data_IF_536284157535
#
_entry.id   IF_536284157535
#
_cell.length_a   1.000
_cell.length_b   1.000
_cell.length_c   1.000
_cell.angle_alpha   90.00
_cell.angle_beta   90.00
_cell.angle_gamma   90.00
#
_symmetry.space_group_name_H-M   'P 1'
#
loop_
_entity.id
_entity.type
_entity.pdbx_description
1 polymer ?
#
# COMPACT_ATOMS: atom_id res chain seq x y z
N UNK A 1 -22.73 -33.92 -21.78
CA UNK A 1 -21.98 -34.86 -22.68
C UNK A 1 -22.43 -35.85 -23.96
N UNK A 2 -23.50 -35.04 -24.55
CA UNK A 2 -24.04 -35.78 -26.10
C UNK A 2 -23.91 -34.56 -27.03
N UNK A 3 -23.96 -33.20 -26.72
CA UNK A 3 -23.61 -32.09 -27.92
C UNK A 3 -22.14 -32.56 -28.72
N UNK A 4 -21.32 -33.35 -28.55
CA UNK A 4 -19.72 -33.14 -29.08
C UNK A 4 -19.73 -33.95 -30.37
N UNK A 5 -20.25 -34.83 -30.50
CA UNK A 5 -20.02 -35.99 -31.37
C UNK A 5 -19.72 -35.45 -32.96
N UNK A 6 -20.31 -34.28 -33.73
CA UNK A 6 -20.11 -33.37 -34.49
C UNK A 6 -18.77 -32.83 -34.24
N UNK A 7 -18.58 -32.06 -33.58
CA UNK A 7 -17.61 -31.01 -33.56
C UNK A 7 -16.43 -31.69 -34.52
N UNK A 8 -15.25 -30.62 -34.98
CA UNK A 8 -14.47 -31.17 -35.57
C UNK A 8 -13.29 -31.24 -35.10
N UNK A 9 -12.43 -31.64 -35.30
CA UNK A 9 -11.31 -32.69 -34.51
C UNK A 9 -10.64 -31.28 -33.71
N UNK A 10 -10.03 -30.44 -34.52
CA UNK A 10 -9.38 -29.29 -33.82
C UNK A 10 -10.28 -28.75 -32.73
N UNK A 11 -11.56 -28.70 -32.96
CA UNK A 11 -12.16 -28.14 -31.37
C UNK A 11 -11.61 -28.71 -30.36
N UNK A 12 -12.11 -30.42 -30.35
CA UNK A 12 -11.98 -31.19 -29.26
C UNK A 12 -10.55 -31.02 -28.86
N UNK A 13 -9.84 -30.97 -29.92
CA UNK A 13 -8.61 -30.98 -28.91
C UNK A 13 -8.22 -29.53 -28.34
N UNK A 14 -8.54 -28.45 -28.65
CA UNK A 14 -8.63 -27.29 -28.01
C UNK A 14 -9.28 -27.43 -26.32
N UNK A 15 -10.05 -28.40 -26.47
CA UNK A 15 -11.30 -28.55 -25.25
C UNK A 15 -11.10 -29.19 -24.57
N UNK A 16 -9.94 -30.65 -25.04
CA UNK A 16 -9.26 -31.05 -24.30
C UNK A 16 -8.30 -30.06 -23.51
N UNK A 17 -7.35 -29.49 -24.30
CA UNK A 17 -5.96 -28.90 -24.03
C UNK A 17 -6.78 -27.85 -22.52
N UNK A 18 -7.89 -27.43 -22.43
CA UNK A 18 -8.34 -26.06 -22.06
C UNK A 18 -9.15 -26.78 -20.78
N UNK A 19 -9.56 -28.34 -20.35
CA UNK A 19 -9.46 -29.19 -19.94
C UNK A 19 -8.33 -29.60 -18.64
N UNK A 20 -7.72 -29.95 -19.21
CA UNK A 20 -6.64 -30.46 -18.87
C UNK A 20 -6.07 -28.71 -18.01
N UNK A 21 -5.95 -27.70 -19.08
CA UNK A 21 -5.07 -26.61 -17.87
C UNK A 21 -6.34 -26.51 -16.64
N UNK A 22 -7.87 -26.49 -17.01
CA UNK A 22 -8.35 -26.30 -15.51
C UNK A 22 -8.37 -27.31 -14.29
N UNK A 23 -8.10 -28.47 -14.60
CA UNK A 23 -7.62 -29.30 -13.95
C UNK A 23 -6.35 -29.35 -13.17
N UNK A 24 -5.15 -28.57 -14.04
CA UNK A 24 -3.83 -28.97 -13.74
C UNK A 24 -3.97 -27.15 -12.68
N UNK A 25 -4.74 -26.34 -12.95
CA UNK A 25 -4.82 -24.65 -12.18
C UNK A 25 -6.02 -24.71 -10.89
N UNK A 26 -6.96 -25.99 -10.85
CA UNK A 26 -7.87 -26.29 -9.59
C UNK A 26 -7.54 -25.96 -8.51
N UNK A 27 -7.74 -24.93 -7.49
CA UNK A 27 -7.39 -24.58 -5.84
C UNK A 27 -5.96 -24.05 -5.68
N UNK A 28 -5.38 -24.17 -7.20
CA UNK A 28 -4.37 -23.11 -7.76
C UNK A 28 -4.36 -21.72 -7.30
N UNK A 29 -3.78 -20.97 -6.03
CA UNK A 29 -3.22 -19.81 -6.60
C UNK A 29 -2.87 -18.79 -7.08
N UNK A 30 -2.61 -18.20 -8.11
CA UNK A 30 -1.35 -17.49 -8.70
C UNK A 30 -0.81 -16.58 -7.62
N UNK A 31 -1.66 -15.86 -6.69
CA UNK A 31 -0.86 -15.12 -6.08
C UNK A 31 -1.19 -15.81 -4.06
N UNK A 32 0.25 -15.90 -4.05
CA UNK A 32 0.56 -16.23 -2.67
C UNK A 32 0.82 -14.93 -1.68
N UNK A 33 -0.46 -14.18 -0.94
CA UNK A 33 -0.50 -13.45 0.00
C UNK A 33 -0.43 -13.56 1.47
N UNK A 34 0.34 -14.93 1.44
CA UNK A 34 0.69 -15.45 2.72
C UNK A 34 1.89 -14.44 3.31
N UNK A 35 2.02 -13.43 3.01
CA UNK A 35 3.39 -12.22 3.27
C UNK A 35 2.37 -11.38 4.53
N UNK A 36 1.38 -11.20 4.06
CA UNK A 36 0.48 -10.34 5.22
C UNK A 36 0.45 -11.47 6.80
N UNK A 37 0.05 -12.95 6.44
CA UNK A 37 0.62 -13.60 7.63
C UNK A 37 1.47 -14.00 8.54
N UNK A 38 3.06 -13.63 7.25
CA UNK A 38 4.30 -13.38 8.38
C UNK A 38 4.06 -12.09 8.51
N UNK A 39 3.72 -10.87 8.02
CA UNK A 39 3.49 -9.44 8.90
C UNK A 39 2.80 -10.18 10.46
N UNK A 40 1.89 -10.59 10.06
CA UNK A 40 0.69 -10.49 11.64
C UNK A 40 2.16 -11.58 12.97
N UNK A 41 2.82 -12.47 12.12
CA UNK A 41 3.13 -13.41 12.68
C UNK A 41 4.55 -13.00 13.23
N UNK A 42 4.88 -11.50 12.99
CA UNK A 42 6.38 -10.97 13.23
C UNK A 42 5.84 -9.64 13.72
N UNK A 43 4.80 -9.20 14.09
CA UNK A 43 4.55 -7.92 14.19
C UNK A 43 4.84 -7.81 15.73
N UNK A 44 4.75 -8.69 16.76
CA UNK A 44 4.78 -8.73 18.02
C UNK A 44 6.44 -8.35 18.40
N UNK A 45 7.45 -9.18 17.58
CA UNK A 45 8.29 -8.69 17.59
C UNK A 45 9.31 -7.34 17.05
N UNK A 46 8.75 -6.83 16.49
CA UNK A 46 9.19 -5.55 15.81
C UNK A 46 8.34 -4.55 16.62
N UNK A 47 7.49 -4.49 17.35
CA UNK A 47 6.96 -3.92 18.37
C UNK A 47 8.01 -4.26 19.80
N UNK A 48 8.50 -5.47 19.93
CA UNK A 48 9.27 -5.71 21.51
C UNK A 48 10.58 -4.66 20.85
N UNK A 49 11.16 -4.63 19.83
CA UNK A 49 12.22 -3.85 19.24
C UNK A 49 12.00 -2.31 18.66
N UNK A 50 11.08 -2.02 18.67
CA UNK A 50 10.53 -0.44 18.59
C UNK A 50 9.93 0.68 19.74
N UNK A 51 9.02 -0.31 20.28
CA UNK A 51 8.76 0.18 21.95
C UNK A 51 9.61 -0.18 23.13
N UNK A 52 9.86 0.85 23.69
CA UNK A 52 10.27 1.03 25.10
C UNK A 52 9.09 -0.02 26.17
N UNK A 53 9.57 -0.48 27.11
CA UNK A 53 8.46 -1.09 28.22
C UNK A 53 7.33 -0.46 28.50
N UNK A 54 7.71 0.95 28.44
CA UNK A 54 6.35 1.57 28.68
C UNK A 54 5.36 2.05 28.03
N UNK A 55 5.71 1.81 26.83
CA UNK A 55 4.57 2.20 25.34
C UNK A 55 4.13 0.63 25.15
N UNK A 56 4.66 -0.69 26.05
CA UNK A 56 4.07 -2.16 25.36
C UNK A 56 2.65 -2.11 25.77
N UNK A 57 2.01 -1.57 26.52
CA UNK A 57 0.52 -1.59 26.63
C UNK A 57 -0.08 -1.11 25.14
N UNK A 58 0.10 0.00 24.61
CA UNK A 58 -0.32 0.37 23.53
C UNK A 58 -0.22 -0.45 22.22
N UNK A 59 0.35 -1.82 22.25
CA UNK A 59 0.48 -2.66 21.27
C UNK A 59 -0.82 -3.33 20.55
N UNK A 60 -1.60 -3.58 21.87
CA UNK A 60 -3.03 -3.46 21.46
C UNK A 60 -3.74 -2.82 20.48
N UNK A 61 -3.48 -1.80 20.73
CA UNK A 61 -3.99 -0.26 20.02
C UNK A 61 -3.72 -0.31 18.31
N UNK A 62 -2.13 -0.18 19.00
CA UNK A 62 -1.17 0.07 17.31
C UNK A 62 -1.68 -1.04 16.17
N UNK A 63 -1.95 -2.31 16.84
CA UNK A 63 -1.74 -3.51 16.04
C UNK A 63 -2.94 -3.66 14.59
N UNK A 64 -4.08 -3.10 15.12
CA UNK A 64 -5.06 -2.93 14.05
C UNK A 64 -4.75 -1.76 13.19
N UNK A 65 -4.09 -0.29 13.34
CA UNK A 65 -4.09 0.48 12.76
C UNK A 65 -2.71 0.15 11.82
N UNK A 66 -1.70 -0.49 12.01
CA UNK A 66 -0.66 -1.15 11.42
C UNK A 66 -0.83 -2.40 10.20
N UNK A 67 -1.93 -3.27 10.71
CA UNK A 67 -1.80 -4.36 9.62
C UNK A 67 -2.81 -3.88 8.64
N UNK A 68 -3.91 -2.92 8.99
CA UNK A 68 -5.07 -2.69 7.87
C UNK A 68 -3.81 -1.42 6.83
N UNK A 69 -2.65 -1.12 7.57
CA UNK A 69 -1.63 0.11 6.70
C UNK A 69 -1.51 -0.60 4.84
N UNK A 70 -1.26 -1.95 5.30
CA UNK A 70 -0.90 -2.07 3.70
C UNK A 70 -2.18 -3.05 3.04
N UNK A 71 -3.24 -2.86 2.99
CA UNK A 71 -4.37 -3.42 2.18
C UNK A 71 -5.34 -4.30 2.72
N UNK A 72 -5.90 -5.09 1.84
CA UNK A 72 -7.19 -6.49 3.00
C UNK A 72 -6.35 -7.66 2.10
N UNK A 73 -5.69 -8.64 2.84
CA UNK A 73 -5.43 -9.64 2.27
C UNK A 73 -5.81 -10.31 1.41
N UNK A 74 -7.99 -9.99 1.79
CA UNK A 74 -9.06 -11.30 1.55
C UNK A 74 -9.45 -10.89 -0.09
N UNK A 75 -9.93 -9.18 -0.22
CA UNK A 75 -9.75 -8.79 -1.26
C UNK A 75 -8.65 -8.45 -2.19
N UNK A 76 -7.71 -8.40 -1.46
CA UNK A 76 -6.88 -8.23 -2.50
C UNK A 76 -6.13 -7.05 -2.95
N UNK A 77 -7.32 -5.94 -1.81
CA UNK A 77 -6.93 -4.62 -2.27
C UNK A 77 -6.35 -3.62 -1.63
N UNK A 78 -5.71 -2.14 -2.11
CA UNK A 78 -5.40 -1.20 -1.28
C UNK A 78 -5.94 0.00 -1.92
N UNK A 79 -5.83 0.90 -1.02
CA UNK A 79 -6.38 2.35 -1.64
C UNK A 79 -6.26 3.07 -0.32
N UNK A 80 -6.95 4.42 -0.19
CA UNK A 80 -6.63 5.93 0.47
C UNK A 80 -7.15 5.83 1.92
N UNK A 81 -7.95 4.56 1.99
CA UNK A 81 -8.83 3.63 3.56
C UNK A 81 -7.09 3.48 4.42
N UNK A 82 -6.73 2.61 3.56
CA UNK A 82 -5.42 1.57 3.96
C UNK A 82 -4.33 2.70 4.32
N UNK A 83 -4.07 3.65 3.25
CA UNK A 83 -3.28 4.97 3.81
C UNK A 83 -3.50 5.39 4.96
N UNK A 84 -4.60 6.28 4.94
CA UNK A 84 -5.38 6.78 6.15
C UNK A 84 -4.73 5.94 7.40
N UNK A 85 -4.91 4.68 7.43
CA UNK A 85 -4.57 3.54 8.44
C UNK A 85 -3.18 3.52 9.28
N UNK A 86 -2.39 3.92 8.05
CA UNK A 86 -1.26 4.20 8.53
C UNK A 86 -0.73 5.76 8.81
N UNK A 87 -1.57 6.41 8.48
CA UNK A 87 -0.87 8.23 9.58
C UNK A 87 -1.83 7.75 10.61
N UNK A 88 -2.88 7.24 10.60
CA UNK A 88 -3.84 6.83 12.23
C UNK A 88 -2.42 6.46 13.42
N UNK A 89 -1.66 5.45 12.53
CA UNK A 89 -0.57 4.45 13.36
C UNK A 89 0.28 5.61 13.75
N UNK A 90 0.84 6.48 12.86
CA UNK A 90 1.89 7.34 13.34
C UNK A 90 1.53 8.39 14.33
N UNK A 91 0.13 9.09 14.15
CA UNK A 91 -1.12 9.91 14.87
C UNK A 91 -0.82 9.42 16.26
N UNK A 92 -0.85 7.86 16.36
CA UNK A 92 -1.20 7.37 17.89
C UNK A 92 0.37 7.27 18.22
N UNK A 93 1.59 6.62 17.64
CA UNK A 93 2.79 6.64 18.04
C UNK A 93 2.98 7.84 18.48
N UNK A 94 2.82 9.54 17.79
CA UNK A 94 3.02 10.17 18.85
C UNK A 94 2.46 10.92 19.59
N UNK A 95 0.87 10.59 19.98
CA UNK A 95 0.15 10.74 21.02
C UNK A 95 0.14 10.11 22.38
N UNK A 96 1.08 9.37 22.25
CA UNK A 96 1.80 7.95 22.80
C UNK A 96 2.97 8.68 23.65
N UNK A 97 3.71 9.43 23.24
CA UNK A 97 5.16 9.94 23.41
C UNK A 97 5.91 9.19 22.82
N UNK A 98 5.97 8.78 21.81
CA UNK A 98 6.95 7.89 21.11
C UNK A 98 7.96 8.47 20.55
N UNK A 99 7.60 9.55 19.97
CA UNK A 99 8.90 10.81 19.48
C UNK A 99 9.28 11.81 20.57
N UNK A 100 8.66 11.98 22.10
CA UNK A 100 9.11 12.97 22.52
C UNK A 100 10.50 13.11 22.90
N UNK A 101 11.40 11.78 22.63
CA UNK A 101 13.14 11.98 22.97
C UNK A 101 13.57 12.88 22.13
N UNK A 102 12.86 13.18 20.91
CA UNK A 102 13.26 13.93 19.54
C UNK A 102 13.87 15.19 19.84
N UNK A 103 13.41 16.30 20.78
CA UNK A 103 14.09 17.24 21.16
C UNK A 103 13.20 18.10 21.07
N UNK A 104 12.92 19.63 21.42
CA UNK A 104 12.03 21.02 21.96
C UNK A 104 12.24 21.64 20.58
N UNK A 105 11.10 21.81 20.01
CA UNK A 105 10.74 22.13 18.61
C UNK A 105 9.62 21.19 17.70
N UNK A 106 9.27 20.31 18.23
CA UNK A 106 8.88 18.62 18.33
C UNK A 106 7.92 18.47 17.62
N UNK A 107 6.60 19.56 16.67
CA UNK A 107 6.10 19.17 16.17
C UNK A 107 6.50 19.25 14.62
N UNK A 108 6.98 20.15 14.00
CA UNK A 108 7.64 20.55 12.79
C UNK A 108 8.73 20.05 12.31
N UNK A 109 9.91 19.71 13.22
CA UNK A 109 10.54 18.52 12.81
C UNK A 109 10.39 17.27 13.29
N UNK A 110 9.60 16.93 13.51
CA UNK A 110 8.59 15.54 13.73
C UNK A 110 7.82 15.74 12.20
N UNK A 111 7.30 16.38 11.91
CA UNK A 111 6.37 16.38 10.50
C UNK A 111 7.10 16.23 9.72
N UNK A 112 8.42 16.89 9.48
CA UNK A 112 9.49 16.89 8.77
C UNK A 112 9.96 15.35 8.56
N UNK A 113 10.67 14.84 9.30
CA UNK A 113 10.35 12.88 9.56
C UNK A 113 9.76 12.52 9.32
N UNK A 114 8.58 13.01 9.39
CA UNK A 114 7.61 11.84 9.11
C UNK A 114 6.81 12.18 7.48
N UNK A 115 7.12 13.11 7.19
CA UNK A 115 6.70 13.68 5.91
C UNK A 115 7.59 13.03 5.14
N UNK A 116 8.96 13.76 5.03
CA UNK A 116 9.88 13.36 4.29
C UNK A 116 10.62 12.06 4.38
N UNK A 117 10.84 11.43 5.34
CA UNK A 117 12.21 10.03 5.41
C UNK A 117 10.66 8.98 5.75
N UNK A 118 9.66 8.96 6.79
CA UNK A 118 9.13 7.73 7.15
C UNK A 118 8.09 7.44 5.40
N UNK A 119 6.79 8.59 5.53
CA UNK A 119 5.78 8.55 4.40
C UNK A 119 6.45 7.75 3.18
N UNK A 120 7.49 8.59 2.04
CA UNK A 120 8.04 8.25 1.18
C UNK A 120 8.22 6.93 1.64
N UNK A 121 9.24 6.47 2.36
CA UNK A 121 9.70 4.88 2.34
C UNK A 121 8.40 4.16 2.91
N UNK A 122 7.56 4.37 3.34
CA UNK A 122 6.38 3.59 3.07
C UNK A 122 5.64 3.69 1.85
N UNK A 123 5.11 4.81 1.15
CA UNK A 123 4.98 4.65 -0.30
C UNK A 123 5.61 3.62 -1.34
N UNK A 124 6.90 3.85 -1.11
CA UNK A 124 8.13 3.18 -1.85
C UNK A 124 7.53 1.82 -1.63
N UNK A 125 7.44 1.38 -0.58
CA UNK A 125 7.21 -0.40 -0.16
C UNK A 125 5.74 -0.31 -0.50
N UNK A 126 4.77 0.20 -0.22
CA UNK A 126 3.41 0.51 -1.10
C UNK A 126 3.43 0.06 -2.75
N UNK A 127 4.22 0.56 -3.60
CA UNK A 127 4.11 0.19 -4.60
C UNK A 127 4.77 -1.10 -5.23
N UNK A 128 5.59 -1.22 -4.12
CA UNK A 128 6.27 -2.68 -5.01
C UNK A 128 5.34 -3.42 -4.60
N UNK A 129 4.55 -3.72 -3.32
CA UNK A 129 3.65 -4.70 -2.98
C UNK A 129 2.59 -4.71 -3.82
N UNK A 130 1.99 -3.30 -4.65
CA UNK A 130 1.18 -2.92 -5.66
C UNK A 130 1.33 -3.99 -6.46
N UNK A 131 2.42 -3.32 -7.37
CA UNK A 131 2.97 -4.37 -8.50
C UNK A 131 3.18 -5.57 -8.60
N UNK A 132 3.79 -6.41 -7.35
CA UNK A 132 4.13 -8.11 -7.00
C UNK A 132 3.10 -8.64 -6.81
N UNK A 133 1.99 -7.90 -6.14
CA UNK A 133 0.88 -8.87 -5.72
C UNK A 133 -0.60 -8.00 -6.81
N UNK A 134 -0.30 -7.66 -7.37
CA UNK A 134 -0.78 -6.67 -8.22
C UNK A 134 -2.50 -6.40 -7.66
N UNK A 135 -2.20 -5.83 -6.55
CA UNK A 135 -3.60 -5.53 -5.79
C UNK A 135 -4.39 -4.33 -6.92
N UNK A 136 -5.53 -4.81 -6.39
CA UNK A 136 -6.91 -3.55 -6.94
C UNK A 136 -7.07 -3.02 -6.13
N UNK A 137 -7.71 -1.84 -6.72
CA UNK A 137 -8.03 -0.11 -5.97
C UNK A 137 -9.23 -0.64 -5.22
N UNK A 138 -8.65 -0.19 -3.89
CA UNK A 138 -10.40 -0.41 -3.09
C UNK A 138 -10.87 1.27 -3.16
N UNK A 139 -11.71 1.23 -3.58
CA UNK A 139 -13.25 2.30 -3.55
C UNK A 139 -12.66 2.99 -4.36
N UNK A 140 -12.17 2.72 -5.63
CA UNK A 140 -11.54 3.93 -6.65
C UNK A 140 -12.69 4.83 -7.51
N UNK A 141 -12.45 5.93 -7.34
CA UNK A 141 -13.47 7.02 -7.76
C UNK A 141 -13.77 6.80 -9.18
N UNK A 142 -13.15 6.14 -10.41
CA UNK A 142 -13.23 5.87 -11.43
C UNK A 142 -12.50 6.47 -12.38
N UNK A 143 -12.98 7.29 -12.86
CA UNK A 143 -11.77 8.12 -14.22
C UNK A 143 -11.57 9.39 -13.21
N UNK A 144 -12.49 9.87 -12.12
CA UNK A 144 -12.63 10.93 -11.83
C UNK A 144 -11.53 10.97 -10.08
N UNK A 145 -10.90 10.23 -9.58
CA UNK A 145 -9.94 9.89 -8.74
C UNK A 145 -9.40 10.32 -8.94
N UNK A 146 -7.89 10.79 -7.87
CA UNK A 146 -6.67 11.69 -8.04
C UNK A 146 -5.87 10.61 -8.22
N UNK A 147 -5.93 9.07 -8.42
CA UNK A 147 -5.11 8.20 -8.23
C UNK A 147 -5.74 7.14 -7.57
N UNK A 148 -5.30 5.82 -8.32
CA UNK A 148 -6.20 4.77 -8.01
C UNK A 148 -5.92 4.56 -6.22
N UNK A 149 -4.62 4.43 -5.86
CA UNK A 149 -4.25 3.96 -4.37
C UNK A 149 -4.31 4.97 -3.76
N UNK A 150 -3.51 6.44 -3.87
CA UNK A 150 -2.74 6.99 -2.92
C UNK A 150 -3.35 8.84 -2.87
N UNK A 151 -3.42 9.36 -2.06
CA UNK A 151 -4.47 10.73 -1.99
C UNK A 151 -2.91 11.60 -1.32
N UNK A 152 -2.37 11.15 -0.13
CA UNK A 152 -1.53 12.00 0.91
C UNK A 152 -0.40 12.16 0.06
N UNK A 153 -0.01 11.84 -0.56
CA UNK A 153 1.68 11.60 -1.59
C UNK A 153 1.22 13.26 -2.02
N UNK A 154 0.28 13.31 -3.08
CA UNK A 154 0.08 14.66 -4.00
C UNK A 154 -0.28 15.88 -2.87
N UNK A 155 -1.28 15.38 -1.42
CA UNK A 155 -1.28 16.69 -0.65
C UNK A 155 0.54 17.25 0.09
N UNK A 156 0.95 16.43 0.60
CA UNK A 156 2.77 16.73 0.81
C UNK A 156 3.23 17.14 0.09
N UNK A 157 2.93 16.47 -1.20
CA UNK A 157 3.78 16.88 -2.22
C UNK A 157 3.52 18.63 -2.97
N UNK A 158 2.25 18.67 -3.05
CA UNK A 158 1.61 19.90 -2.85
C UNK A 158 2.29 21.10 -1.95
N UNK A 159 1.99 20.89 -0.64
CA UNK A 159 2.48 21.57 0.30
C UNK A 159 3.93 21.99 0.49
N UNK A 160 4.73 20.65 -0.23
CA UNK A 160 6.55 20.94 -0.66
C UNK A 160 7.02 22.26 -1.60
N UNK A 161 5.43 22.30 -2.39
CA UNK A 161 5.94 23.48 -3.77
C UNK A 161 5.31 24.79 -2.87
N UNK A 162 5.11 25.12 -2.07
CA UNK A 162 4.62 25.94 -1.89
C UNK A 162 5.94 26.89 -1.15
N UNK A 163 6.12 28.07 -2.39
CA UNK A 163 7.01 29.17 -2.05
C UNK A 163 8.26 29.02 -2.97
N UNK A 164 8.43 27.39 -3.76
CA UNK A 164 9.68 27.29 -4.68
C UNK A 164 9.81 28.47 -5.91
N UNK A 165 11.04 28.99 -5.72
CA UNK A 165 11.09 29.67 -6.75
C UNK A 165 11.08 28.94 -8.31
N UNK A 166 11.29 27.99 -8.38
CA UNK A 166 11.39 27.18 -9.59
C UNK A 166 10.31 27.42 -10.46
N UNK A 167 10.50 28.39 -11.28
CA UNK A 167 9.03 29.26 -12.53
C UNK A 167 9.19 27.77 -13.39
N UNK A 168 9.22 26.56 -13.13
CA UNK A 168 8.91 25.46 -14.32
C UNK A 168 8.00 24.31 -13.27
N UNK A 169 7.33 24.17 -12.21
CA UNK A 169 6.56 24.25 -11.47
C UNK A 169 5.44 24.53 -11.29
N UNK A 170 4.82 25.43 -12.23
CA UNK A 170 2.89 25.86 -12.77
C UNK A 170 2.44 24.56 -12.55
N UNK A 171 1.40 24.55 -12.30
CA UNK A 171 0.60 23.47 -11.93
C UNK A 171 0.06 22.84 -13.62
N UNK A 172 0.14 23.46 -14.42
CA UNK A 172 0.10 23.19 -15.59
C UNK A 172 1.37 23.06 -15.73
N UNK A 173 1.87 22.70 -15.55
CA UNK A 173 3.49 21.58 -16.14
C UNK A 173 4.43 20.32 -15.36
N UNK A 174 3.30 19.80 -14.55
CA UNK A 174 3.74 18.71 -14.23
C UNK A 174 3.61 17.45 -14.97
N UNK A 175 4.38 17.46 -16.11
CA UNK A 175 4.44 16.65 -17.35
C UNK A 175 5.54 15.54 -17.06
N UNK A 176 5.28 14.06 -17.10
CA UNK A 176 6.74 13.23 -16.86
C UNK A 176 7.69 13.05 -16.85
N UNK A 177 7.63 13.98 -17.94
CA UNK A 177 9.45 14.35 -18.47
C UNK A 177 9.93 15.48 -17.43
N UNK A 178 9.18 15.91 -16.77
CA UNK A 178 9.69 17.57 -15.58
C UNK A 178 10.12 16.71 -14.39
N UNK A 179 9.19 15.68 -14.17
CA UNK A 179 9.07 15.15 -12.78
C UNK A 179 10.31 14.52 -12.48
N UNK A 180 10.78 13.57 -14.03
CA UNK A 180 11.87 12.26 -13.82
C UNK A 180 13.41 12.50 -13.35
N UNK A 181 13.54 13.72 -13.72
CA UNK A 181 14.73 15.01 -14.16
C UNK A 181 15.49 14.64 -12.61
N UNK A 182 15.14 14.87 -11.19
CA UNK A 182 15.61 14.26 -10.07
C UNK A 182 16.00 13.35 -9.19
#
# INVERSE_FOLDING_TARGET
MSSLRFAPQAYRDIAAFLERLCTAVQGKKILDVSWHNRLVDRLPKIFDRILGPELQPAVIELTPYILDSFGNPTRVDFGTGHETAFMAFLMVLAAIGYFDDCGEGEEDVLGEEIGLRIFPRYIALMRRIQKQYMLEPAGSHGVWGLDDYHHIPFLLGACQLVGSEEKDVDGKALTPEKVIRN
#
